data_IF_327841284017
#
_entry.id   IF_327841284017
#
_cell.length_a   1.000
_cell.length_b   1.000
_cell.length_c   1.000
_cell.angle_alpha   90.00
_cell.angle_beta   90.00
_cell.angle_gamma   90.00
#
_symmetry.space_group_name_H-M   'P 1'
#
loop_
_entity.id
_entity.type
_entity.pdbx_description
1 polymer ?
#
# COMPACT_ATOMS: atom_id res chain seq x y z
N UNK A 1 -6.12 2.34 19.12
CA UNK A 1 -6.53 1.25 18.61
C UNK A 1 -5.98 0.37 19.66
N UNK A 2 -6.74 -0.71 20.23
CA UNK A 2 -5.92 -1.86 21.43
C UNK A 2 -5.99 -3.42 19.71
N UNK A 3 -6.75 -3.05 18.81
CA UNK A 3 -6.50 -4.14 18.47
C UNK A 3 -5.54 -4.14 16.85
N UNK A 4 -4.72 -4.48 15.99
CA UNK A 4 -4.56 -4.33 15.08
C UNK A 4 -5.32 -5.05 13.85
N UNK A 5 -5.72 -4.24 12.56
CA UNK A 5 -6.54 -4.04 11.61
C UNK A 5 -5.87 -4.57 9.95
N UNK A 6 -6.73 -4.90 9.73
CA UNK A 6 -6.29 -4.81 8.11
C UNK A 6 -6.83 -4.06 7.21
N UNK A 7 -6.15 -3.30 6.62
CA UNK A 7 -6.48 -1.93 6.11
C UNK A 7 -7.09 -2.35 4.29
N UNK A 8 -6.15 -2.86 4.00
CA UNK A 8 -6.46 -3.75 2.54
C UNK A 8 -6.54 -4.86 2.50
N UNK A 9 -7.76 -5.63 2.87
CA UNK A 9 -7.81 -7.15 2.74
C UNK A 9 -8.03 -7.46 1.43
N UNK A 10 -8.15 -7.20 0.24
CA UNK A 10 -8.93 -7.38 -1.11
C UNK A 10 -6.88 -7.13 -2.01
N UNK A 11 -6.15 -6.93 -1.57
CA UNK A 11 -4.85 -6.49 -2.36
C UNK A 11 -3.40 -6.87 -1.36
N UNK A 12 -2.78 -6.56 -2.18
CA UNK A 12 -1.26 -6.98 -1.06
C UNK A 12 -0.36 -5.40 -1.77
N UNK A 13 -0.41 -5.13 -0.13
CA UNK A 13 0.28 -3.59 -0.03
C UNK A 13 1.22 -4.17 1.26
N UNK A 14 2.56 -3.09 0.54
CA UNK A 14 4.17 -3.42 2.07
C UNK A 14 4.61 -2.29 2.02
N UNK A 15 5.50 -2.03 3.18
CA UNK A 15 6.15 -0.66 3.08
C UNK A 15 5.81 0.45 3.36
N UNK A 16 4.65 0.80 3.82
CA UNK A 16 3.71 2.00 4.44
C UNK A 16 4.27 3.12 4.81
N UNK A 17 4.75 3.93 3.84
CA UNK A 17 4.81 5.19 4.22
C UNK A 17 3.74 5.85 4.60
N UNK A 18 3.34 6.73 5.97
CA UNK A 18 1.98 7.11 6.66
C UNK A 18 2.40 9.11 6.74
N UNK A 19 1.59 9.75 6.19
CA UNK A 19 1.83 11.14 5.93
C UNK A 19 0.21 12.18 6.67
N UNK A 20 0.98 12.71 7.34
CA UNK A 20 -0.23 13.88 7.48
C UNK A 20 -0.34 14.75 6.68
N UNK A 21 -1.50 14.99 5.92
CA UNK A 21 -1.42 16.14 4.41
C UNK A 21 -2.71 16.84 4.79
N UNK A 22 -3.06 17.97 4.59
CA UNK A 22 -4.34 19.08 4.70
C UNK A 22 -5.11 17.96 5.70
N UNK A 23 -4.77 17.96 6.86
CA UNK A 23 -5.45 17.54 7.86
C UNK A 23 -6.32 15.63 7.50
N UNK A 24 -5.65 15.34 6.82
CA UNK A 24 -5.97 13.46 5.95
C UNK A 24 -4.77 12.71 6.38
N UNK A 25 -4.81 11.31 7.14
CA UNK A 25 -4.01 10.49 6.71
C UNK A 25 -4.02 9.85 4.98
N UNK A 26 -2.58 10.34 4.71
CA UNK A 26 -2.44 9.44 3.35
C UNK A 26 -0.96 8.12 3.61
N UNK A 27 -1.46 6.95 3.07
CA UNK A 27 -0.49 5.80 3.12
C UNK A 27 0.41 5.44 1.36
N UNK A 28 1.38 5.57 1.46
CA UNK A 28 1.76 5.52 0.18
C UNK A 28 3.20 3.93 0.25
N UNK A 29 2.31 3.51 0.16
CA UNK A 29 2.45 1.98 0.27
C UNK A 29 3.12 1.04 -0.95
N UNK A 30 4.05 0.11 -1.21
CA UNK A 30 5.04 -0.67 -2.36
C UNK A 30 2.75 -1.49 -2.70
N UNK A 31 3.29 -1.53 -4.04
CA UNK A 31 2.08 -2.34 -4.44
C UNK A 31 2.44 -3.99 -5.41
N UNK A 32 2.37 -4.87 -4.04
CA UNK A 32 3.24 -6.12 -4.54
C UNK A 32 1.98 -7.11 -5.15
N UNK A 33 2.68 -8.03 -5.58
CA UNK A 33 1.86 -9.19 -6.70
C UNK A 33 2.55 -10.31 -7.23
N UNK A 34 1.64 -11.17 -7.52
CA UNK A 34 2.65 -12.22 -7.91
C UNK A 34 3.31 -12.56 -9.34
N UNK A 35 4.24 -12.30 -9.00
CA UNK A 35 5.20 -11.84 -10.26
C UNK A 35 5.68 -13.38 -11.22
N UNK A 36 5.63 -14.24 -10.33
CA UNK A 36 5.78 -15.57 -11.53
C UNK A 36 7.71 -15.52 -11.13
N UNK A 37 8.52 -15.47 -10.86
CA UNK A 37 9.68 -15.08 -10.18
C UNK A 37 10.06 -15.86 -9.12
N UNK A 38 10.91 -17.04 -9.39
CA UNK A 38 11.08 -17.49 -8.03
C UNK A 38 12.16 -17.12 -6.97
N UNK A 39 12.04 -17.22 -5.58
CA UNK A 39 12.78 -16.36 -4.45
C UNK A 39 14.03 -16.81 -4.55
N UNK A 40 15.18 -15.54 -4.79
CA UNK A 40 16.15 -15.34 -5.05
C UNK A 40 16.92 -14.80 -3.75
N UNK A 41 18.45 -14.41 -3.46
CA UNK A 41 18.84 -13.39 -2.73
C UNK A 41 18.98 -11.69 -3.02
N UNK A 42 18.77 -12.16 -4.15
CA UNK A 42 18.66 -10.71 -5.32
C UNK A 42 17.53 -9.39 -5.06
N UNK A 43 16.22 -10.58 -4.18
CA UNK A 43 15.03 -10.37 -4.11
C UNK A 43 14.82 -9.90 -5.40
N UNK A 44 14.84 -10.63 -6.52
CA UNK A 44 13.81 -10.50 -8.34
C UNK A 44 12.44 -10.85 -8.16
N UNK A 45 12.27 -11.64 -6.52
CA UNK A 45 10.67 -11.93 -6.56
C UNK A 45 9.98 -10.58 -6.28
N UNK A 46 10.49 -9.25 -5.63
CA UNK A 46 9.92 -7.89 -5.58
C UNK A 46 9.97 -7.74 -6.48
N UNK A 47 9.07 -7.93 -7.34
CA UNK A 47 9.06 -6.80 -9.09
C UNK A 47 8.00 -6.16 -8.97
N UNK A 48 7.69 -4.93 -8.03
CA UNK A 48 6.70 -4.24 -8.03
C UNK A 48 6.54 -3.20 -9.05
N UNK A 49 5.47 -3.04 -9.50
CA UNK A 49 5.29 -1.84 -11.00
C UNK A 49 4.82 -0.67 -10.65
N UNK A 50 4.16 -0.48 -9.56
CA UNK A 50 3.12 0.37 -9.74
C UNK A 50 3.09 1.36 -8.27
N UNK A 51 2.74 1.93 -7.91
CA UNK A 51 2.03 2.94 -6.48
C UNK A 51 0.76 3.03 -6.49
N UNK A 52 -0.02 2.73 -5.48
CA UNK A 52 -1.33 3.31 -5.22
C UNK A 52 -1.20 4.55 -3.90
N UNK A 53 -1.83 5.29 -3.57
CA UNK A 53 -1.42 6.35 -2.92
C UNK A 53 -3.43 5.94 -1.89
N UNK A 54 -3.38 5.88 -0.61
CA UNK A 54 -4.24 5.30 0.46
C UNK A 54 -4.43 6.75 1.06
N UNK A 55 -5.86 7.40 1.16
CA UNK A 55 -6.15 8.15 2.72
C UNK A 55 -7.56 7.86 3.29
N UNK A 56 -7.23 8.17 4.56
CA UNK A 56 -8.52 8.14 5.49
C UNK A 56 -8.53 9.59 6.41
N UNK A 57 -9.97 9.91 6.47
CA UNK A 57 -10.14 11.27 7.53
C UNK A 57 -9.92 10.70 9.26
N UNK A 58 -10.44 8.78 9.38
CA UNK A 58 -10.32 8.33 10.62
C UNK A 58 -9.75 7.46 10.77
N UNK A 59 -8.58 6.82 11.54
CA UNK A 59 -7.37 5.88 11.50
C UNK A 59 -8.29 4.65 12.37
N UNK A 60 -9.36 5.15 13.48
CA UNK A 60 -9.99 4.47 14.22
C UNK A 60 -11.27 3.43 13.37
N UNK A 61 -11.93 3.68 12.72
CA UNK A 61 -12.63 3.37 12.03
C UNK A 61 -12.93 3.22 10.65
N UNK A 62 -12.28 4.62 9.82
CA UNK A 62 -12.65 4.65 8.36
C UNK A 62 -11.77 3.91 7.61
N UNK A 63 -13.04 3.70 6.99
CA UNK A 63 -12.28 2.97 5.20
C UNK A 63 -11.19 3.83 4.82
N UNK A 64 -10.11 3.22 4.09
CA UNK A 64 -9.28 3.73 3.29
C UNK A 64 -9.94 4.00 1.80
N UNK A 65 -9.74 5.28 1.53
CA UNK A 65 -10.35 5.42 -0.28
C UNK A 65 -8.73 5.40 -0.69
N UNK A 66 -8.89 4.16 -2.03
CA UNK A 66 -7.83 4.39 -2.82
C UNK A 66 -8.12 5.21 -4.06
N UNK A 67 -6.85 5.84 -4.21
CA UNK A 67 -6.89 7.10 -5.13
C UNK A 67 -6.70 6.35 -6.49
N UNK A 68 -6.25 4.49 -6.34
CA UNK A 68 -5.63 4.12 -7.82
C UNK A 68 -3.90 4.29 -8.09
N UNK A 69 -3.35 4.37 -9.48
CA UNK A 69 -1.83 4.11 -9.72
C UNK A 69 -1.82 5.36 -9.78
N UNK A 70 -0.81 6.22 -9.02
CA UNK A 70 -0.10 7.09 -9.21
C UNK A 70 1.28 7.24 -9.88
N UNK A 71 1.33 5.78 -10.27
CA UNK A 71 2.81 6.17 -10.62
C UNK A 71 3.11 4.53 -11.45
N UNK A 72 3.87 4.53 -12.27
CA UNK A 72 3.93 3.11 -13.26
C UNK A 72 5.14 3.19 -13.94
N UNK A 73 5.68 1.97 -14.04
CA UNK A 73 6.99 1.66 -14.62
C UNK A 73 6.52 1.59 -15.79
N UNK A 74 6.23 1.94 -16.84
CA UNK A 74 6.14 1.90 -18.53
C UNK A 74 7.38 1.70 -18.94
#
# INVERSE_FOLDING_TARGET
MKTPIYLVPDDYMADPSAHVSNGKLYIYPSHDWESGIPENDNGDHFNMKDYHVFSTDDVESGKLTDHGVILDVK
#
